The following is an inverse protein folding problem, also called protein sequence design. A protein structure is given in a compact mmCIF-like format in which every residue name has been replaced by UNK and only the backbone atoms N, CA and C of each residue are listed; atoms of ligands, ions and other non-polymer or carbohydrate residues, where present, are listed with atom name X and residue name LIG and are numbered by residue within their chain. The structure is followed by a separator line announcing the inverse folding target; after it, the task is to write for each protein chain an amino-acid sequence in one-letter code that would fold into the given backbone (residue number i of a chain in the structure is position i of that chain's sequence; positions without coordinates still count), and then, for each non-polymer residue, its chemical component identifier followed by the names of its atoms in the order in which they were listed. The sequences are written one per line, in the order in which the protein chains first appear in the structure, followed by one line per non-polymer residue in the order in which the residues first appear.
data_IF_349130269603
#
_entry.id   IF_349130269603
#
_cell.length_a   1.000
_cell.length_b   1.000
_cell.length_c   1.000
_cell.angle_alpha   90.00
_cell.angle_beta   90.00
_cell.angle_gamma   90.00
#
_symmetry.space_group_name_H-M   'P 1'
#
loop_
_entity.id
_entity.type
_entity.pdbx_description
1 polymer ?
#
# COMPACT_ATOMS: atom_id res chain seq x y z
N UNK A 1 -7.93 27.33 21.09
CA UNK A 1 -8.19 25.91 21.24
C UNK A 1 -9.49 25.50 20.09
N UNK A 2 -10.26 27.14 20.07
CA UNK A 2 -12.14 26.91 19.84
C UNK A 2 -11.54 26.93 18.09
N UNK A 3 -10.69 27.22 17.21
CA UNK A 3 -10.94 27.59 15.86
C UNK A 3 -10.97 25.88 15.36
N UNK A 4 -10.37 24.79 15.98
CA UNK A 4 -10.17 23.63 15.03
C UNK A 4 -11.59 22.87 15.47
N UNK A 5 -12.42 23.11 15.95
CA UNK A 5 -14.09 22.86 15.96
C UNK A 5 -14.63 21.99 14.98
N UNK A 6 -14.93 20.78 14.50
CA UNK A 6 -15.67 20.22 13.86
C UNK A 6 -17.61 20.84 13.60
N UNK A 7 -17.98 20.96 15.08
CA UNK A 7 -18.87 21.97 15.36
C UNK A 7 -19.98 22.47 14.41
N UNK A 8 -19.81 23.83 13.73
CA UNK A 8 -19.99 24.89 12.88
C UNK A 8 -19.54 24.41 11.58
N UNK A 9 -20.39 23.96 10.54
CA UNK A 9 -19.85 23.43 9.26
C UNK A 9 -20.93 23.79 8.22
N UNK A 10 -20.83 24.91 7.25
CA UNK A 10 -22.01 24.38 5.98
C UNK A 10 -22.08 23.11 5.70
N UNK A 11 -23.36 23.08 5.51
CA UNK A 11 -23.89 21.58 5.11
C UNK A 11 -23.26 20.90 3.61
N UNK A 12 -22.68 22.20 2.90
CA UNK A 12 -21.80 21.81 1.33
C UNK A 12 -20.69 21.25 1.73
N UNK A 13 -20.27 22.05 2.78
CA UNK A 13 -18.78 21.75 3.06
C UNK A 13 -18.46 20.37 3.92
N UNK A 14 -19.21 20.10 4.77
CA UNK A 14 -19.89 18.60 5.55
C UNK A 14 -19.91 17.71 4.58
N UNK A 15 -20.57 17.93 3.32
CA UNK A 15 -21.29 16.86 2.31
C UNK A 15 -19.97 16.72 1.66
N UNK A 16 -18.66 17.46 0.85
CA UNK A 16 -17.72 17.21 0.05
C UNK A 16 -16.89 16.94 1.22
N UNK A 17 -16.61 17.21 2.32
CA UNK A 17 -15.37 16.43 2.97
C UNK A 17 -15.53 14.81 3.31
N UNK A 18 -17.26 14.42 3.84
CA UNK A 18 -17.20 13.50 3.82
C UNK A 18 -17.60 12.54 2.48
N UNK A 19 -18.46 13.25 1.72
CA UNK A 19 -18.41 12.53 0.35
C UNK A 19 -16.95 12.16 -0.54
N UNK A 20 -16.01 12.86 -0.14
CA UNK A 20 -14.52 13.24 -0.70
C UNK A 20 -13.63 11.73 -0.26
N UNK A 21 -13.66 11.39 1.15
CA UNK A 21 -13.53 10.23 1.93
C UNK A 21 -14.12 8.93 1.85
N UNK A 22 -15.40 9.08 1.90
CA UNK A 22 -15.92 7.44 1.13
C UNK A 22 -15.57 7.56 -0.01
N UNK A 23 -15.68 8.24 -0.94
CA UNK A 23 -14.90 7.46 -2.21
C UNK A 23 -13.49 7.32 -2.20
N UNK A 24 -12.62 7.89 -1.12
CA UNK A 24 -11.31 7.46 -1.26
C UNK A 24 -11.23 6.46 -0.36
N UNK A 25 -12.12 5.95 0.69
CA UNK A 25 -12.01 5.05 1.38
C UNK A 25 -12.71 3.10 0.61
N UNK A 26 -13.88 3.65 -0.44
CA UNK A 26 -14.08 2.47 -1.27
C UNK A 26 -13.03 2.13 -1.97
N UNK A 27 -11.91 3.42 -3.18
CA UNK A 27 -11.38 2.97 -3.55
C UNK A 27 -9.90 2.33 -2.78
N UNK A 28 -9.85 2.90 -1.95
CA UNK A 28 -8.64 1.89 -1.32
C UNK A 28 -8.75 0.66 -0.47
N UNK A 29 -9.29 0.57 0.09
CA UNK A 29 -10.35 -0.95 0.21
C UNK A 29 -10.42 -2.09 -0.88
N UNK A 30 -11.07 -1.51 -1.96
CA UNK A 30 -11.06 -2.39 -3.11
C UNK A 30 -9.88 -2.85 -3.68
N UNK A 31 -9.00 -1.37 -4.10
CA UNK A 31 -7.66 -1.57 -4.81
C UNK A 31 -6.81 -2.34 -4.07
N UNK A 32 -6.77 -2.15 -2.74
CA UNK A 32 -5.56 -2.74 -1.62
C UNK A 32 -6.14 -4.58 -1.42
N UNK A 33 -7.60 -4.27 -1.36
CA UNK A 33 -8.30 -6.06 -1.22
C UNK A 33 -7.43 -6.43 -3.10
N UNK A 34 -7.67 -5.93 -4.28
CA UNK A 34 -7.40 -6.36 -5.65
C UNK A 34 -5.23 -6.60 -5.60
N UNK A 35 -4.77 -5.71 -5.08
CA UNK A 35 -3.76 -6.31 -4.38
C UNK A 35 -3.22 -7.68 -3.71
N UNK A 36 -3.95 -7.57 -2.68
CA UNK A 36 -4.02 -9.26 -2.32
C UNK A 36 -4.19 -10.18 -2.93
N UNK A 37 -5.62 -10.10 -3.39
CA UNK A 37 -6.29 -11.31 -4.41
C UNK A 37 -5.15 -11.38 -5.56
N UNK A 38 -4.67 -10.65 -6.29
CA UNK A 38 -3.47 -10.50 -7.47
C UNK A 38 -3.05 -11.53 -7.08
N UNK A 39 -1.79 -11.38 -6.05
CA UNK A 39 -0.77 -11.60 -5.69
C UNK A 39 -1.19 -13.55 -5.17
N UNK A 40 -2.20 -13.84 -4.29
CA UNK A 40 -2.86 -14.70 -3.99
C UNK A 40 -3.14 -15.81 -5.16
N UNK A 41 -3.87 -15.49 -6.06
CA UNK A 41 -4.31 -15.99 -7.45
C UNK A 41 -3.50 -16.34 -8.25
N UNK A 42 -2.14 -16.01 -8.55
CA UNK A 42 -1.03 -15.72 -9.34
C UNK A 42 0.04 -16.34 -8.76
N UNK A 43 0.55 -17.23 -8.96
CA UNK A 43 1.77 -17.79 -8.20
C UNK A 43 3.17 -16.88 -8.81
N UNK A 44 2.85 -16.28 -10.00
CA UNK A 44 3.93 -15.93 -10.65
C UNK A 44 4.51 -14.67 -10.14
N UNK A 45 3.50 -13.76 -9.49
CA UNK A 45 3.44 -12.74 -8.34
C UNK A 45 3.87 -12.91 -7.12
N UNK A 46 4.02 -14.26 -6.58
CA UNK A 46 4.40 -14.67 -5.30
C UNK A 46 6.07 -14.39 -4.91
N UNK A 47 6.24 -13.62 -5.27
CA UNK A 47 7.93 -13.00 -5.38
C UNK A 47 8.01 -12.24 -3.84
N UNK A 48 9.45 -12.60 -3.65
CA UNK A 48 9.94 -12.02 -2.12
C UNK A 48 9.61 -10.18 -2.34
N UNK A 49 9.85 -9.50 -3.52
CA UNK A 49 9.46 -8.10 -3.31
C UNK A 49 7.83 -7.66 -3.13
N UNK A 50 7.16 -8.69 -3.95
CA UNK A 50 5.81 -8.15 -3.59
C UNK A 50 5.50 -8.91 -2.42
N UNK A 51 5.70 -9.64 -1.67
CA UNK A 51 5.64 -9.78 0.26
C UNK A 51 5.80 -8.35 0.68
N UNK A 52 6.44 -7.24 0.31
CA UNK A 52 6.92 -5.97 0.50
C UNK A 52 5.41 -5.18 0.50
N UNK A 53 5.12 -5.78 -0.92
CA UNK A 53 4.10 -5.22 -1.53
C UNK A 53 2.48 -5.40 -0.88
N UNK A 54 2.89 -6.50 -0.48
CA UNK A 54 1.17 -7.29 0.13
C UNK A 54 1.05 -6.18 1.59
N UNK A 55 2.76 -6.44 2.65
CA UNK A 55 2.45 -5.65 3.68
C UNK A 55 2.17 -4.63 3.76
N UNK A 56 2.39 -3.63 2.85
CA UNK A 56 2.25 -2.01 2.78
C UNK A 56 0.28 -2.15 2.21
N UNK A 57 0.29 -3.28 1.50
CA UNK A 57 -1.33 -2.81 1.29
C UNK A 57 -2.21 -3.58 2.40
N UNK A 58 -1.51 -4.24 3.51
CA UNK A 58 -2.31 -4.43 4.60
C UNK A 58 -2.46 -3.35 5.32
N UNK A 59 -0.99 -2.83 5.71
CA UNK A 59 -1.25 -1.33 6.43
C UNK A 59 -2.15 -0.98 5.67
N UNK A 60 -2.32 -0.18 4.64
CA UNK A 60 -3.37 0.12 3.47
C UNK A 60 -4.71 -0.22 4.06
N UNK A 61 -5.21 -1.21 3.82
CA UNK A 61 -6.49 -1.95 4.38
C UNK A 61 -6.97 -1.58 5.83
N UNK A 62 -5.94 -1.67 6.76
CA UNK A 62 -6.28 -1.70 8.12
C UNK A 62 -6.92 -0.12 8.46
N UNK A 63 -6.15 1.16 7.72
CA UNK A 63 -6.94 2.61 6.94
C UNK A 63 -8.30 2.18 6.72
N UNK A 64 -8.45 1.68 5.20
CA UNK A 64 -9.75 1.42 4.79
C UNK A 64 -10.56 1.02 5.86
N UNK A 65 -10.50 0.33 6.61
CA UNK A 65 -11.47 -0.93 7.73
C UNK A 65 -11.58 -0.08 9.06
N UNK A 66 -10.70 0.74 9.13
CA UNK A 66 -11.03 1.34 10.55
C UNK A 66 -10.54 2.82 10.96
N UNK A 67 -10.10 3.18 10.14
CA UNK A 67 -9.45 4.24 10.22
C UNK A 67 -10.35 5.17 9.71
N UNK A 68 -10.43 5.09 7.90
CA UNK A 68 -11.28 6.20 7.10
C UNK A 68 -13.03 6.39 7.03
N UNK A 69 -13.55 4.85 7.42
CA UNK A 69 -15.06 5.02 8.16
C UNK A 69 -15.34 5.47 9.35
N UNK A 70 -14.61 5.48 10.47
CA UNK A 70 -14.76 6.14 11.55
C UNK A 70 -14.50 7.74 11.32
N UNK A 71 -13.86 8.13 11.01
CA UNK A 71 -13.38 9.68 10.03
C UNK A 71 -14.36 10.54 9.29
N UNK A 72 -15.06 9.70 8.53
CA UNK A 72 -16.04 9.64 8.07
C UNK A 72 -17.03 9.93 8.71
N UNK A 73 -17.56 9.50 9.23
CA UNK A 73 -18.54 9.45 10.21
C UNK A 73 -18.24 10.54 11.05
N UNK A 74 -17.62 10.91 11.83
CA UNK A 74 -17.19 12.10 12.04
C UNK A 74 -16.81 13.07 11.71
N UNK A 75 -16.55 13.08 10.05
CA UNK A 75 -17.26 14.28 9.30
C UNK A 75 -18.53 14.97 9.41
N UNK A 76 -19.25 13.86 9.26
CA UNK A 76 -20.15 14.04 9.27
C UNK A 76 -21.11 14.92 10.60
N UNK A 77 -20.67 13.95 11.55
CA UNK A 77 -21.18 14.32 12.91
C UNK A 77 -20.51 15.41 13.31
N UNK A 78 -19.61 15.69 13.58
CA UNK A 78 -18.70 17.41 14.15
C UNK A 78 -17.97 16.70 14.86
N UNK A 79 -18.03 15.32 15.66
CA UNK A 79 -17.73 15.03 17.06
C UNK A 79 -17.15 13.40 17.15
N UNK A 80 -16.23 12.93 18.24
CA UNK A 80 -16.16 11.96 18.12
C UNK A 80 -16.94 10.82 19.11
N UNK A 81 -18.15 9.99 18.57
CA UNK A 81 -18.93 9.39 19.28
C UNK A 81 -19.07 7.63 19.39
N UNK A 82 -17.65 7.25 19.15
CA UNK A 82 -17.06 5.74 19.47
C UNK A 82 -16.98 5.37 20.39
N UNK A 83 -16.78 6.27 21.49
CA UNK A 83 -16.15 5.85 22.89
C UNK A 83 -14.19 5.80 22.82
N UNK A 84 -13.73 5.47 24.13
CA UNK A 84 -12.43 5.64 24.06
C UNK A 84 -11.52 4.66 23.41
N UNK A 85 -12.09 3.44 24.10
CA UNK A 85 -11.69 2.05 23.27
C UNK A 85 -11.51 2.09 21.95
N UNK A 86 -12.46 2.29 21.34
CA UNK A 86 -12.26 2.71 19.72
C UNK A 86 -11.33 3.94 19.09
N UNK A 87 -11.40 4.70 20.36
CA UNK A 87 -10.14 5.81 19.87
C UNK A 87 -8.91 5.33 19.73
N UNK A 88 -8.78 4.71 20.94
CA UNK A 88 -7.77 3.96 21.40
C UNK A 88 -6.62 3.23 20.20
N UNK A 89 -7.96 2.01 19.56
CA UNK A 89 -7.73 0.98 18.25
C UNK A 89 -7.31 1.80 16.84
N UNK A 90 -8.40 3.35 17.04
CA UNK A 90 -8.24 3.78 15.36
C UNK A 90 -6.76 4.40 15.72
N UNK A 91 -6.32 5.42 17.20
CA UNK A 91 -5.03 6.07 17.14
C UNK A 91 -3.70 5.21 17.09
N UNK A 92 -4.18 3.97 17.66
CA UNK A 92 -2.97 3.41 17.22
C UNK A 92 -2.76 2.72 15.98
N UNK A 93 -3.57 1.98 15.25
CA UNK A 93 -3.59 1.84 13.67
C UNK A 93 -3.17 3.54 12.80
N UNK A 94 -3.74 4.74 12.87
CA UNK A 94 -2.75 5.39 12.11
C UNK A 94 -1.51 6.02 12.62
N UNK A 95 -0.81 5.44 13.93
CA UNK A 95 0.26 5.77 14.56
C UNK A 95 1.23 4.55 13.87
N UNK A 96 0.44 3.26 13.55
CA UNK A 96 1.20 1.86 13.45
C UNK A 96 1.56 2.64 11.80
N UNK A 97 0.62 3.23 11.29
CA UNK A 97 0.67 3.27 9.64
C UNK A 97 1.57 4.65 9.36
N UNK A 98 2.00 5.67 10.05
CA UNK A 98 2.87 6.43 10.09
C UNK A 98 4.31 5.90 10.01
N UNK A 99 4.39 5.15 10.55
CA UNK A 99 6.18 4.58 11.12
C UNK A 99 6.28 3.63 10.44
N UNK A 100 5.19 2.43 9.96
CA UNK A 100 5.72 1.50 9.23
C UNK A 100 5.62 1.53 8.03
N UNK A 101 5.12 1.74 7.32
CA UNK A 101 4.85 2.71 6.00
C UNK A 101 6.04 2.88 5.15
N UNK A 102 7.14 3.93 6.19
CA UNK A 102 8.53 4.45 5.40
C UNK A 102 9.24 3.45 5.77
N UNK A 103 9.22 2.85 6.83
CA UNK A 103 10.08 1.36 7.34
C UNK A 103 9.63 0.29 5.90
N UNK A 104 8.77 -0.39 5.87
CA UNK A 104 8.33 -1.04 4.66
C UNK A 104 8.75 -0.87 3.28
N UNK A 105 8.82 0.81 2.79
CA UNK A 105 9.31 1.09 1.46
C UNK A 105 10.77 1.23 1.72
N UNK A 106 11.12 0.89 2.58
CA UNK A 106 12.77 1.05 2.65
C UNK A 106 13.18 0.14 2.93
N UNK A 107 12.35 -1.20 3.19
CA UNK A 107 13.02 -2.67 2.96
C UNK A 107 12.48 -3.04 1.90
N UNK A 108 11.63 -1.95 1.08
CA UNK A 108 11.76 -2.90 0.05
C UNK A 108 12.66 -2.37 -1.07
N UNK A 109 13.37 -1.08 -0.95
CA UNK A 109 14.18 -0.70 -1.66
C UNK A 109 15.55 -0.85 -1.76
N UNK A 110 15.60 -1.23 0.14
CA UNK A 110 16.85 -2.29 0.29
C UNK A 110 16.98 -3.62 -0.89
N UNK A 111 15.88 -3.93 -0.61
CA UNK A 111 15.65 -5.43 -1.80
C UNK A 111 15.86 -5.39 -2.60
N UNK A 112 15.52 -4.80 -3.51
CA UNK A 112 15.52 -3.92 -5.28
C UNK A 112 17.49 -3.87 -5.27
N UNK A 113 17.60 -2.71 -4.47
CA UNK A 113 19.33 -2.61 -4.17
C UNK A 113 20.00 -3.86 -4.51
N UNK A 114 19.42 -4.49 -3.28
CA UNK A 114 20.95 -5.46 -3.06
C UNK A 114 20.50 -6.85 -4.29
N UNK A 115 19.08 -6.87 -4.74
CA UNK A 115 18.62 -7.89 -6.11
C UNK A 115 19.53 -7.63 -7.13
N UNK A 116 19.57 -6.03 -7.57
CA UNK A 116 19.98 -5.84 -8.63
C UNK A 116 21.22 -5.20 -8.83
N UNK A 117 22.11 -5.13 -7.47
CA UNK A 117 23.11 -4.10 -7.32
C UNK A 117 24.32 -5.01 -7.10
N UNK A 118 23.87 -5.83 -6.37
CA UNK A 118 24.59 -7.06 -5.11
C UNK A 118 23.61 -8.51 -5.18
N UNK A 119 23.89 -9.01 -6.34
CA UNK A 119 23.18 -10.25 -6.95
C UNK A 119 23.79 -11.48 -6.02
N UNK A 120 25.22 -11.46 -5.55
CA UNK A 120 26.01 -12.61 -4.78
C UNK A 120 25.59 -12.51 -3.23
N UNK A 121 25.07 -11.51 -2.49
CA UNK A 121 24.31 -11.39 -1.33
C UNK A 121 23.32 -11.63 -1.21
N UNK A 122 22.76 -11.33 -2.47
CA UNK A 122 21.01 -11.25 -2.30
C UNK A 122 20.60 -12.52 -1.32
N UNK A 123 20.90 -13.57 -1.56
CA UNK A 123 20.03 -14.97 -1.11
C UNK A 123 20.24 -15.03 0.22
N UNK A 124 21.82 -14.77 0.89
CA UNK A 124 22.03 -14.60 2.39
C UNK A 124 20.95 -13.57 3.09
N UNK A 125 20.91 -12.45 2.58
CA UNK A 125 19.93 -11.76 3.01
C UNK A 125 18.35 -11.40 2.90
N UNK A 126 17.65 -12.38 1.92
CA UNK A 126 16.77 -12.31 1.31
C UNK A 126 16.24 -13.31 0.87
N UNK A 127 15.50 -13.95 1.61
CA UNK A 127 14.83 -15.53 1.45
C UNK A 127 13.37 -15.01 1.64
N UNK A 128 12.12 -15.98 1.61
CA UNK A 128 10.78 -15.75 1.71
C UNK A 128 10.96 -15.59 3.73
N UNK A 129 11.56 -16.63 4.21
CA UNK A 129 11.41 -16.87 5.80
C UNK A 129 11.84 -15.50 6.47
N UNK A 130 13.09 -15.17 5.79
CA UNK A 130 13.77 -13.55 6.13
C UNK A 130 13.32 -12.47 5.75
N UNK A 131 12.36 -12.60 4.65
CA UNK A 131 11.65 -11.30 4.41
C UNK A 131 10.19 -11.44 5.00
N UNK A 132 9.89 -12.57 5.86
CA UNK A 132 8.57 -12.05 6.72
C UNK A 132 9.04 -11.90 8.28
N UNK A 133 10.42 -12.47 8.62
CA UNK A 133 10.92 -12.02 9.83
C UNK A 133 11.13 -10.56 10.01
N UNK A 134 11.53 -9.81 8.50
CA UNK A 134 11.68 -8.20 8.01
C UNK A 134 10.77 -7.23 8.36
N UNK A 135 9.82 -8.09 7.67
CA UNK A 135 8.28 -7.74 7.65
C UNK A 135 7.83 -7.51 9.08
N UNK A 136 7.54 -8.77 10.26
CA UNK A 136 7.46 -9.10 11.33
C UNK A 136 7.94 -7.90 12.61
N UNK A 137 9.23 -7.69 12.15
CA UNK A 137 10.60 -6.83 12.93
C UNK A 137 10.15 -5.80 13.20
N UNK A 138 9.52 -5.35 11.56
CA UNK A 138 8.93 -3.78 12.07
C UNK A 138 8.20 -3.56 12.35
N UNK A 139 6.53 -4.33 12.73
CA UNK A 139 5.43 -4.46 13.03
C UNK A 139 5.58 -4.33 14.28
N UNK A 140 6.65 -5.32 14.93
CA UNK A 140 6.99 -4.93 16.45
C UNK A 140 7.36 -4.38 17.12
N UNK A 141 8.57 -3.30 16.09
CA UNK A 141 9.40 -2.62 16.67
C UNK A 141 8.12 -1.07 17.12
N UNK A 142 7.76 -0.88 15.84
CA UNK A 142 6.59 -0.32 15.73
C UNK A 142 5.72 -0.02 16.82
N UNK A 143 4.48 -1.45 17.44
CA UNK A 143 3.98 -1.75 18.35
C UNK A 143 4.68 -1.33 19.84
N UNK A 144 5.82 -2.18 19.65
CA UNK A 144 6.36 -1.75 21.07
C UNK A 144 6.97 -0.48 21.08
N UNK A 145 7.19 0.40 20.30
CA UNK A 145 7.12 2.06 20.22
C UNK A 145 6.18 2.72 21.06
N UNK A 146 4.44 2.24 20.35
CA UNK A 146 3.42 2.47 20.59
C UNK A 146 3.06 2.71 22.14
N UNK A 147 3.67 1.36 22.50
CA UNK A 147 2.74 0.22 23.79
C UNK A 147 3.53 1.55 24.74
N UNK A 148 5.18 0.73 24.59
CA UNK A 148 5.85 1.66 25.60
C UNK A 148 5.65 2.98 25.82
N UNK A 149 5.32 3.98 24.81
CA UNK A 149 5.04 5.42 24.84
C UNK A 149 3.42 5.31 26.16
N UNK A 150 2.62 4.95 25.46
CA UNK A 150 1.23 4.85 26.26
C UNK A 150 1.78 4.33 27.53
N UNK A 151 2.01 3.36 27.58
CA UNK A 151 2.27 2.71 29.43
C UNK A 151 3.30 3.10 30.14
N UNK A 152 4.66 4.30 30.08
CA UNK A 152 5.16 4.94 30.63
C UNK A 152 4.38 6.44 30.69
N UNK A 153 3.39 7.06 30.08
CA UNK A 153 2.82 7.95 30.57
C UNK A 153 3.39 9.33 29.58
N UNK A 154 4.12 8.94 28.44
CA UNK A 154 5.46 10.12 27.70
C UNK A 154 3.70 10.43 26.56
N UNK A 155 3.03 9.48 26.25
CA UNK A 155 2.12 9.86 25.13
C UNK A 155 0.59 9.29 25.52
N UNK A 156 -0.26 9.96 25.42
CA UNK A 156 -1.91 9.59 25.05
C UNK A 156 -2.29 9.43 24.09
N UNK A 157 -3.28 8.53 23.66
CA UNK A 157 -4.16 8.49 22.32
C UNK A 157 -5.57 9.19 22.61
N UNK A 158 -5.93 10.36 21.95
CA UNK A 158 -6.97 10.96 22.13
C UNK A 158 -7.81 11.59 20.62
N UNK A 159 -8.64 12.10 20.65
CA UNK A 159 -9.18 12.47 19.12
C UNK A 159 -8.43 13.84 18.66
N UNK A 160 -8.19 14.03 17.52
CA UNK A 160 -7.94 15.21 17.63
C UNK A 160 -8.98 15.91 16.49
N UNK A 161 -9.29 16.45 16.82
CA UNK A 161 -10.74 17.58 15.79
C UNK A 161 -9.95 17.57 14.53
N UNK A 162 -9.00 18.51 14.55
CA UNK A 162 -8.50 18.69 13.26
C UNK A 162 -8.05 18.36 12.17
N UNK A 163 -7.64 16.91 12.48
CA UNK A 163 -7.34 15.83 11.56
C UNK A 163 -8.35 14.90 11.79
N UNK A 164 -9.58 15.14 12.17
CA UNK A 164 -11.26 13.98 12.20
C UNK A 164 -10.30 12.22 12.59
N UNK A 165 -9.12 12.21 13.18
CA UNK A 165 -8.91 11.00 13.67
C UNK A 165 -9.01 10.95 15.37
N UNK A 166 -8.23 9.71 16.08
CA UNK A 166 -7.20 9.92 16.83
C UNK A 166 -5.67 9.56 16.61
N UNK A 167 -5.34 10.31 17.42
CA UNK A 167 -3.82 9.98 17.14
C UNK A 167 -3.09 10.28 18.64
N UNK A 168 -1.74 9.62 18.62
CA UNK A 168 -1.33 10.54 20.07
C UNK A 168 -0.93 11.79 20.23
N UNK A 169 -1.14 12.15 21.61
CA UNK A 169 -0.75 13.48 21.70
C UNK A 169 0.40 13.43 23.15
N UNK A 170 1.20 13.87 23.02
CA UNK A 170 2.64 14.19 24.24
C UNK A 170 2.33 14.88 25.24
N UNK A 171 2.59 13.93 26.49
CA UNK A 171 2.15 14.56 27.61
C UNK A 171 3.13 15.11 28.38
N UNK A 172 4.15 16.39 27.55
CA UNK A 172 5.54 17.08 28.65
C UNK A 172 6.19 17.16 27.67
N UNK A 173 7.24 18.10 27.79
CA UNK A 173 8.24 18.95 26.53
C UNK A 173 9.48 17.60 26.72
N UNK A 174 9.68 16.66 27.61
CA UNK A 174 10.88 15.97 27.26
C UNK A 174 9.97 14.53 26.11
N UNK A 175 9.05 14.16 26.87
CA UNK A 175 8.51 13.01 25.54
C UNK A 175 8.33 13.44 24.40
N UNK A 176 8.02 15.35 23.63
CA UNK A 176 8.03 15.63 22.75
C UNK A 176 9.76 16.07 22.12
N UNK A 177 10.47 15.85 23.20
CA UNK A 177 11.88 16.20 22.92
C UNK A 177 12.26 14.98 22.37
N UNK A 178 12.13 13.71 22.72
CA UNK A 178 12.76 12.01 22.86
C UNK A 178 12.11 12.27 21.31
N UNK A 179 10.48 12.17 20.83
CA UNK A 179 9.89 11.67 19.80
C UNK A 179 10.46 12.97 18.26
N UNK A 180 11.12 13.90 18.81
CA UNK A 180 11.47 14.91 17.40
C UNK A 180 12.71 14.74 17.64
N UNK A 181 13.43 14.04 18.56
CA UNK A 181 14.95 14.15 18.39
C UNK A 181 15.33 12.97 17.88
N UNK A 182 14.48 11.62 18.01
CA UNK A 182 15.19 10.35 18.28
C UNK A 182 14.27 9.43 16.92
N UNK A 183 12.80 9.79 17.71
CA UNK A 183 11.62 8.68 16.64
C UNK A 183 11.63 9.31 15.46
N UNK A 184 11.31 10.43 15.37
CA UNK A 184 11.28 11.23 14.08
C UNK A 184 12.85 10.58 13.09
N UNK A 185 13.55 11.39 13.46
CA UNK A 185 14.84 10.91 12.65
C UNK A 185 14.95 9.35 12.30
N UNK A 186 14.60 7.98 13.16
CA UNK A 186 14.67 7.09 13.41
C UNK A 186 13.51 6.27 12.02
N UNK A 187 12.33 6.31 12.40
CA UNK A 187 11.42 5.74 11.82
C UNK A 187 10.92 6.52 10.47
N UNK A 188 11.29 7.97 9.91
CA UNK A 188 10.81 8.72 8.95
C UNK A 188 12.04 9.82 8.13
N UNK A 189 12.75 10.16 8.91
CA UNK A 189 14.19 10.49 8.17
C UNK A 189 14.97 9.72 7.52
N UNK A 190 15.66 8.78 8.39
CA UNK A 190 16.26 7.30 8.39
C UNK A 190 15.88 6.63 7.13
N UNK A 191 14.60 6.02 7.02
CA UNK A 191 13.83 5.80 6.14
C UNK A 191 14.17 6.13 4.58
N UNK A 192 13.33 7.33 4.38
CA UNK A 192 13.64 8.39 3.45
C UNK A 192 15.27 8.52 2.50
N UNK A 193 16.06 8.99 3.40
CA UNK A 193 17.41 9.23 3.30
C UNK A 193 17.93 7.63 2.75
N UNK A 194 17.79 6.62 3.38
CA UNK A 194 17.84 5.05 3.23
C UNK A 194 17.62 4.72 1.84
N UNK A 195 16.02 5.23 1.56
CA UNK A 195 15.47 4.80 0.41
C UNK A 195 15.66 5.48 -0.76
N UNK A 196 16.06 6.67 -0.40
CA UNK A 196 16.51 7.79 -1.75
C UNK A 196 18.24 7.30 -2.45
N UNK A 197 18.91 6.88 -1.06
CA UNK A 197 20.57 6.49 -1.58
C UNK A 197 19.85 4.79 -2.10
N UNK A 198 19.29 3.95 -2.00
CA UNK A 198 19.38 2.93 -2.76
C UNK A 198 18.44 3.12 -4.24
N UNK A 199 17.43 3.74 -4.39
CA UNK A 199 17.25 4.02 -5.66
C UNK A 199 18.13 4.80 -6.87
N UNK A 200 18.91 5.57 -6.20
CA UNK A 200 19.73 6.51 -6.54
C UNK A 200 21.11 5.42 -7.10
N UNK A 201 21.47 4.11 -6.31
CA UNK A 201 22.41 3.49 -6.46
C UNK A 201 21.65 2.07 -7.54
N UNK A 202 20.13 1.97 -7.42
CA UNK A 202 19.82 1.26 -8.31
C UNK A 202 19.73 1.74 -9.69
N UNK A 203 19.60 2.92 -9.68
CA UNK A 203 18.96 3.58 -11.34
C UNK A 203 20.81 4.37 -11.72
N UNK A 204 21.72 4.25 -11.06
CA UNK A 204 23.52 4.25 -11.83
C UNK A 204 23.60 3.01 -12.03
N UNK A 205 23.26 2.12 -11.45
CA UNK A 205 23.63 0.61 -11.54
C UNK A 205 22.99 0.02 -13.26
N UNK A 206 21.46 0.30 -13.21
CA UNK A 206 20.81 0.13 -14.30
C UNK A 206 21.49 0.87 -15.66
N UNK A 207 21.61 2.21 -15.29
CA UNK A 207 22.54 2.76 -16.26
C UNK A 207 23.62 2.74 -16.98
N UNK A 208 24.79 1.97 -16.02
CA UNK A 208 26.04 1.16 -16.37
C UNK A 208 25.54 -0.03 -17.17
N UNK A 209 25.01 -0.34 -16.59
CA UNK A 209 24.97 -2.34 -17.46
C UNK A 209 24.03 -1.49 -18.78
N UNK A 210 23.21 -0.76 -18.98
CA UNK A 210 22.49 -0.39 -20.27
C UNK A 210 24.24 0.11 -21.10
N UNK A 211 24.86 0.86 -20.29
CA UNK A 211 26.40 1.23 -21.48
C UNK A 211 27.08 0.25 -22.19
N UNK A 212 27.32 -0.47 -20.92
CA UNK A 212 27.63 -2.12 -20.70
C UNK A 212 27.57 -2.64 -21.80
N UNK A 213 25.85 -3.23 -21.93
CA UNK A 213 25.26 -3.57 -23.39
C UNK A 213 25.34 -2.95 -24.40
N UNK A 214 25.15 -2.05 -24.70
CA UNK A 214 25.42 -1.18 -25.90
C UNK A 214 26.59 -1.21 -26.24
N UNK A 215 27.75 -1.05 -25.62
CA UNK A 215 29.11 -1.69 -26.29
C UNK A 215 29.35 -2.46 -26.66
N UNK A 216 28.87 -3.78 -25.63
CA UNK A 216 28.68 -5.05 -26.03
C UNK A 216 28.23 -5.82 -27.21
N UNK A 217 27.08 -5.19 -27.79
CA UNK A 217 26.77 -5.31 -29.06
C UNK A 217 27.53 -4.59 -30.20
N UNK A 218 27.90 -3.93 -29.72
CA UNK A 218 29.13 -3.00 -30.89
C UNK A 218 30.51 -3.56 -31.27
N UNK A 219 30.64 -4.64 -30.44
CA UNK A 219 32.34 -5.23 -30.21
C UNK A 219 31.88 -7.21 -30.60
N UNK A 220 30.60 -7.35 -30.72
CA UNK A 220 30.34 -8.79 -30.84
C UNK A 220 30.69 -9.60 -29.42
N UNK A 221 30.58 -8.90 -28.61
CA UNK A 221 30.85 -10.28 -27.29
C UNK A 221 29.68 -10.43 -26.69
N UNK A 222 29.33 -11.58 -26.33
CA UNK A 222 28.19 -12.25 -26.12
C UNK A 222 27.99 -12.72 -24.39
N UNK A 223 28.57 -11.56 -23.53
CA UNK A 223 28.89 -11.92 -22.04
C UNK A 223 28.07 -10.57 -21.26
N UNK A 224 27.33 -9.71 -22.05
CA UNK A 224 26.65 -8.72 -21.13
C UNK A 224 25.11 -9.37 -20.45
N UNK A 225 24.63 -9.83 -19.21
CA UNK A 225 23.43 -10.16 -19.03
C UNK A 225 23.10 -8.65 -18.52
N UNK A 226 21.82 -9.21 -19.22
CA UNK A 226 20.68 -8.05 -19.50
C UNK A 226 19.81 -7.96 -17.74
N UNK A 227 19.54 -6.69 -17.93
CA UNK A 227 18.53 -6.53 -16.45
C UNK A 227 17.12 -7.18 -17.11
N UNK A 228 16.30 -7.68 -16.81
CA UNK A 228 15.04 -8.13 -17.37
C UNK A 228 14.18 -7.04 -17.70
N UNK A 229 13.62 -6.24 -18.53
CA UNK A 229 12.56 -5.39 -18.70
C UNK A 229 11.70 -5.23 -17.46
N UNK A 230 11.23 -6.73 -16.78
CA UNK A 230 10.44 -6.72 -16.44
C UNK A 230 11.32 -6.42 -14.52
N UNK A 231 12.12 -6.51 -14.16
CA UNK A 231 12.71 -6.17 -13.19
C UNK A 231 13.30 -4.22 -12.99
N UNK A 232 13.40 -3.76 -14.63
CA UNK A 232 13.17 -2.49 -14.31
C UNK A 232 11.80 -1.86 -14.06
N UNK A 233 10.94 -2.39 -14.76
CA UNK A 233 9.59 -1.77 -14.46
C UNK A 233 8.73 -1.89 -12.73
N UNK A 234 9.11 -2.93 -12.25
CA UNK A 234 8.99 -3.35 -11.03
C UNK A 234 9.69 -2.48 -10.43
N UNK A 235 11.25 -1.92 -10.43
CA UNK A 235 11.70 -1.03 -9.24
C UNK A 235 11.27 0.60 -9.94
N UNK A 236 11.34 0.80 -11.55
CA UNK A 236 10.34 2.08 -11.55
C UNK A 236 8.49 2.35 -10.55
N UNK A 237 7.83 1.22 -10.55
CA UNK A 237 6.93 1.21 -9.99
C UNK A 237 6.91 1.76 -8.56
N UNK A 238 7.83 0.92 -7.81
CA UNK A 238 8.31 1.08 -6.26
C UNK A 238 8.84 2.21 -5.69
N UNK A 239 9.68 3.00 -7.03
CA UNK A 239 10.30 4.30 -7.02
C UNK A 239 8.94 5.30 -7.20
N UNK A 240 8.20 5.24 -7.50
CA UNK A 240 6.81 6.08 -8.03
C UNK A 240 6.44 5.76 -7.08
N UNK A 241 5.67 4.95 -6.16
CA UNK A 241 5.29 4.79 -4.60
C UNK A 241 6.19 5.82 -3.76
N UNK A 242 7.53 5.48 -3.72
CA UNK A 242 8.02 6.32 -3.00
C UNK A 242 7.97 7.68 -3.25
N UNK A 243 8.28 8.62 -4.35
CA UNK A 243 7.75 9.88 -4.54
C UNK A 243 6.19 10.53 -4.45
N UNK A 244 5.16 9.37 -4.56
CA UNK A 244 4.42 9.83 -4.04
C UNK A 244 3.87 9.84 -2.78
N UNK A 245 4.45 8.90 -2.18
CA UNK A 245 4.20 8.75 -0.53
C UNK A 245 4.75 10.02 0.19
N UNK A 246 6.58 10.39 -0.43
CA UNK A 246 6.44 11.42 -0.05
C UNK A 246 6.02 13.20 0.02
N UNK A 247 5.60 13.18 -1.65
CA UNK A 247 4.30 14.23 -1.58
C UNK A 247 3.42 14.24 -0.83
N UNK A 248 2.57 13.21 -0.72
CA UNK A 248 1.29 13.14 0.55
C UNK A 248 2.07 13.23 1.73
N UNK A 249 2.98 13.23 2.25
CA UNK A 249 3.61 12.83 3.88
C UNK A 249 4.48 14.31 4.16
N UNK A 250 5.25 14.47 3.62
CA UNK A 250 6.14 15.62 3.56
C UNK A 250 5.64 16.65 4.30
N UNK A 251 3.65 17.67 3.69
CA UNK A 251 3.19 18.48 4.43
C UNK A 251 3.05 18.24 5.46
N UNK A 252 2.74 16.83 6.44
CA UNK A 252 2.66 16.67 7.69
C UNK A 252 3.93 16.63 8.55
N UNK A 253 4.56 15.78 7.94
CA UNK A 253 5.99 16.30 8.54
C UNK A 253 6.35 17.78 8.70
N UNK A 254 6.42 18.50 7.89
CA UNK A 254 6.59 20.11 8.24
C UNK A 254 6.17 20.86 9.19
N UNK A 255 4.79 20.20 9.37
CA UNK A 255 3.57 20.85 10.25
C UNK A 255 4.03 20.56 11.48
N UNK A 256 4.19 19.11 11.26
CA UNK A 256 4.66 18.66 12.88
C UNK A 256 6.00 19.50 13.39
N UNK A 257 7.03 19.69 12.63
CA UNK A 257 7.99 20.76 13.01
C UNK A 257 7.61 21.70 13.27
N UNK A 258 6.90 22.76 12.60
CA UNK A 258 6.32 23.57 12.69
C UNK A 258 5.83 24.26 14.02
N UNK A 259 5.08 22.76 14.71
CA UNK A 259 4.48 23.01 15.99
C UNK A 259 5.38 22.60 17.22
N UNK A 260 6.56 22.14 16.41
CA UNK A 260 7.73 21.69 17.64
C UNK A 260 8.30 22.89 17.75
N UNK A 261 8.54 24.02 16.65
CA UNK A 261 9.67 24.77 17.12
C UNK A 261 8.62 25.83 17.17
N UNK A 262 7.74 26.16 17.64
CA UNK A 262 6.64 26.99 17.98
C UNK A 262 6.45 27.61 17.06
N UNK A 263 7.05 27.75 15.92
CA UNK A 263 6.44 28.49 14.77
C UNK A 263 5.42 29.11 14.14
N UNK A 264 3.88 28.19 14.49
CA UNK A 264 2.80 28.59 13.94
C UNK A 264 2.06 27.72 15.31
N UNK A 265 1.62 28.66 16.21
CA UNK A 265 0.23 28.42 17.20
C UNK A 265 -0.63 27.65 16.87
N UNK A 266 -1.17 27.91 16.04
CA UNK A 266 -2.43 27.30 15.19
C UNK A 266 -2.77 27.57 13.73
N UNK A 267 -3.09 26.15 13.06
CA UNK A 267 -3.32 26.36 11.74
C UNK A 267 -4.87 26.38 11.99
N UNK A 268 -5.41 26.40 10.70
CA UNK A 268 -6.71 26.79 10.24
C UNK A 268 -7.12 25.39 10.24
N UNK A 269 -8.78 24.76 10.54
CA UNK A 269 -9.39 23.40 10.18
C UNK A 269 -9.18 22.51 8.63
N UNK A 270 -9.09 23.48 7.87
CA UNK A 270 -8.94 23.43 6.20
C UNK A 270 -7.98 22.61 6.20
N UNK A 271 -6.40 23.35 6.53
CA UNK A 271 -5.20 23.23 6.12
C UNK A 271 -5.42 22.07 7.23
N UNK A 272 -4.95 21.49 8.12
CA UNK A 272 -4.54 19.77 9.01
C UNK A 272 -5.55 18.92 8.39
N UNK A 273 -7.03 19.33 7.99
CA UNK A 273 -7.41 18.43 7.69
C UNK A 273 -7.20 17.69 5.82
N UNK A 274 -6.79 18.96 5.26
CA UNK A 274 -6.04 18.96 3.73
C UNK A 274 -5.27 18.09 3.84
N UNK A 275 -4.25 18.17 4.77
CA UNK A 275 -2.57 17.27 5.13
C UNK A 275 -3.52 15.99 5.06
N UNK A 276 -4.60 15.88 6.17
CA UNK A 276 -5.07 13.74 6.60
C UNK A 276 -5.48 13.55 5.07
N UNK A 277 -6.20 13.98 4.03
CA UNK A 277 -6.48 13.84 2.99
C UNK A 277 -5.60 13.30 1.99
N UNK A 278 -3.87 13.95 2.16
CA UNK A 278 -3.33 13.64 1.53
C UNK A 278 -2.60 12.47 1.47
N UNK A 279 -2.36 12.01 3.76
CA UNK A 279 -2.17 10.79 3.98
C UNK A 279 -2.86 9.59 3.57
N UNK A 280 -4.32 10.09 3.34
CA UNK A 280 -5.46 9.00 2.94
C UNK A 280 -5.09 8.47 1.09
N UNK A 281 -5.17 9.82 0.45
CA UNK A 281 -4.61 9.70 -0.71
C UNK A 281 -3.52 8.59 -1.20
N UNK A 282 -1.88 8.58 -0.08
CA UNK A 282 -1.54 7.69 -0.50
C UNK A 282 -1.61 6.17 -0.08
N UNK A 283 -2.11 6.27 0.84
CA UNK A 283 -3.12 4.85 1.19
C UNK A 283 -3.87 4.09 -0.40
N UNK A 284 -4.22 4.90 -0.87
CA UNK A 284 -5.55 4.95 -2.04
C UNK A 284 -4.79 4.66 -3.76
N UNK A 285 -3.72 5.62 -3.33
CA UNK A 285 -3.02 5.54 -4.89
C UNK A 285 -1.92 4.24 -4.95
N UNK A 286 -1.89 3.46 -4.80
CA UNK A 286 -0.80 2.20 -4.69
C UNK A 286 -1.38 1.56 -5.62
N UNK A 287 -2.43 0.77 -5.75
CA UNK A 287 -3.11 -0.06 -6.70
C UNK A 287 -2.85 0.50 -8.02
N UNK A 288 -3.19 1.98 -8.19
CA UNK A 288 -2.98 2.62 -9.56
C UNK A 288 -1.94 2.74 -9.97
N UNK A 289 -0.76 2.71 -8.99
CA UNK A 289 0.59 3.02 -9.79
C UNK A 289 1.14 1.69 -10.44
N UNK A 290 0.37 0.15 -9.36
CA UNK A 290 0.96 -1.04 -9.87
C UNK A 290 0.11 -1.09 -11.05
N UNK A 291 -0.87 -1.15 -11.45
CA UNK A 291 -2.03 -1.40 -12.43
C UNK A 291 -1.45 -0.55 -13.72
N UNK A 292 -0.93 0.94 -13.69
CA UNK A 292 -0.11 1.63 -14.50
C UNK A 292 1.23 1.19 -15.14
N UNK A 293 1.89 0.81 -14.13
CA UNK A 293 3.33 0.74 -14.39
C UNK A 293 4.13 -1.14 -14.56
N UNK A 294 3.24 -2.19 -13.74
CA UNK A 294 3.70 -2.99 -13.58
C UNK A 294 2.52 -4.01 -14.61
N UNK A 295 2.65 -4.28 -15.25
CA UNK A 295 1.99 -5.21 -16.58
C UNK A 295 1.76 -6.90 -15.86
N UNK A 296 2.36 -7.39 -14.68
CA UNK A 296 1.52 -8.24 -14.60
C UNK A 296 0.38 -8.12 -13.45
N UNK A 297 0.73 -6.91 -12.72
CA UNK A 297 -0.46 -6.74 -11.71
C UNK A 297 -1.41 -6.35 -12.46
N UNK A 298 -1.45 -5.01 -13.61
CA UNK A 298 -1.94 -4.76 -14.42
C UNK A 298 -3.16 -5.87 -15.29
N UNK A 299 -2.67 -7.05 -15.36
CA UNK A 299 -2.99 -8.51 -16.08
C UNK A 299 -4.12 -8.91 -15.56
N UNK A 300 -3.59 -8.97 -13.94
CA UNK A 300 -4.56 -9.80 -12.71
C UNK A 300 -5.73 -9.00 -12.34
N UNK A 301 -5.45 -7.42 -12.73
CA UNK A 301 -6.21 -6.72 -11.96
C UNK A 301 -7.75 -6.65 -13.27
N UNK A 302 -7.38 -7.01 -14.26
CA UNK A 302 -7.94 -6.71 -15.91
C UNK A 302 -9.19 -8.60 -15.15
N UNK A 303 -8.20 -9.93 -15.27
CA UNK A 303 -8.85 -10.37 -14.78
C UNK A 303 -9.93 -10.48 -13.75
N UNK A 304 -9.55 -10.17 -12.22
CA UNK A 304 -10.41 -9.45 -11.69
C UNK A 304 -11.87 -8.59 -11.81
N UNK A 305 -11.68 -7.91 -12.52
CA UNK A 305 -12.73 -6.92 -13.01
C UNK A 305 -13.46 -7.81 -13.76
N UNK A 306 -13.20 -8.92 -14.66
CA UNK A 306 -14.01 -9.86 -15.55
C UNK A 306 -14.43 -10.75 -15.06
N UNK A 307 -14.03 -10.88 -13.66
CA UNK A 307 -14.70 -12.29 -12.71
C UNK A 307 -15.60 -11.60 -11.93
N UNK A 308 -15.85 -10.52 -11.86
CA UNK A 308 -16.71 -10.09 -11.17
C UNK A 308 -17.94 -9.06 -11.80
N UNK A 309 -17.48 -8.75 -13.46
CA UNK A 309 -18.52 -8.94 -14.34
C UNK A 309 -19.71 -9.93 -14.75
N UNK A 310 -20.97 -9.92 -15.00
CA UNK A 310 -21.74 -10.91 -15.33
C UNK A 310 -21.15 -11.24 -16.32
N UNK A 311 -21.31 -12.69 -16.95
CA UNK A 311 -20.98 -12.84 -18.37
C UNK A 311 -21.22 -12.10 -19.10
N UNK A 312 -20.79 -11.85 -20.12
CA UNK A 312 -21.72 -10.96 -21.79
C UNK A 312 -22.24 -12.44 -22.25
N UNK A 313 -23.65 -11.77 -23.12
CA UNK A 313 -24.62 -12.26 -23.43
C UNK A 313 -23.99 -13.00 -24.51
N UNK A 314 -22.58 -13.13 -25.48
CA UNK A 314 -22.27 -13.46 -25.91
C UNK A 314 -21.25 -14.99 -25.38
N UNK A 315 -20.77 -14.70 -23.98
CA UNK A 315 -20.08 -15.92 -23.23
C UNK A 315 -21.39 -16.50 -22.88
N UNK A 316 -22.44 -16.31 -22.73
CA UNK A 316 -23.45 -17.29 -22.01
C UNK A 316 -23.75 -17.73 -22.99
N UNK A 317 -24.05 -17.37 -24.50
CA UNK A 317 -24.37 -18.49 -25.48
C UNK A 317 -23.46 -19.38 -25.96
N UNK A 318 -22.18 -18.84 -25.98
CA UNK A 318 -21.20 -19.74 -26.02
C UNK A 318 -21.08 -21.09 -25.26
N UNK A 319 -21.04 -21.35 -24.47
CA UNK A 319 -21.40 -21.81 -23.14
C UNK A 319 -22.44 -22.64 -22.89
N UNK A 320 -23.99 -22.26 -23.62
CA UNK A 320 -24.64 -23.18 -24.32
C UNK A 320 -24.66 -23.66 -25.54
N UNK A 321 -23.57 -23.22 -26.12
CA UNK A 321 -23.61 -23.77 -26.95
C UNK A 321 -22.41 -24.98 -27.13
N UNK A 322 -21.36 -25.05 -26.01
CA UNK A 322 -20.57 -25.87 -25.56
C UNK A 322 -21.00 -27.82 -25.21
N UNK A 323 -22.18 -27.08 -24.05
CA UNK A 323 -23.09 -27.89 -23.45
C UNK A 323 -23.51 -28.61 -24.29
N UNK A 324 -24.42 -27.82 -25.78
CA UNK A 324 -25.17 -28.58 -26.67
C UNK A 324 -24.38 -29.42 -27.18
N UNK A 325 -23.23 -29.24 -27.57
CA UNK A 325 -22.28 -29.92 -27.97
C UNK A 325 -22.07 -31.30 -27.40
N UNK A 326 -21.43 -31.12 -26.35
CA UNK A 326 -21.20 -32.44 -25.44
C UNK A 326 -22.04 -33.47 -25.58
N UNK A 327 -23.79 -32.84 -25.15
CA UNK A 327 -24.83 -33.55 -25.10
C UNK A 327 -25.06 -34.72 -26.13
N UNK A 328 -24.80 -33.49 -27.71
CA UNK A 328 -25.22 -34.49 -28.62
C UNK A 328 -24.01 -35.72 -29.11
N UNK A 329 -22.24 -34.94 -28.51
CA UNK A 329 -21.15 -36.19 -28.70
C UNK A 329 -21.65 -37.42 -27.62
N UNK A 330 -22.09 -37.32 -26.92
CA UNK A 330 -22.79 -38.26 -25.74
C UNK A 330 -23.78 -39.54 -26.33
N UNK A 331 -24.77 -38.53 -26.87
CA UNK A 331 -25.65 -39.33 -27.65
C UNK A 331 -25.47 -39.99 -28.67
N UNK A 332 -24.85 -39.84 -29.68
CA UNK A 332 -23.77 -40.28 -30.89
C UNK A 332 -22.99 -41.62 -30.44
N UNK A 333 -22.37 -41.53 -28.74
CA UNK A 333 -21.59 -42.03 -28.80
C UNK A 333 -22.19 -43.37 -28.15
N UNK A 334 -23.60 -42.93 -27.47
CA UNK A 334 -24.35 -44.29 -26.83
C UNK A 334 -25.19 -44.82 -28.24
N UNK A 335 -25.67 -43.84 -28.92
CA UNK A 335 -25.99 -45.12 -30.29
C UNK A 335 -25.16 -45.52 -31.30
N UNK A 336 -24.03 -45.36 -31.28
CA UNK A 336 -22.66 -46.19 -32.04
C UNK A 336 -22.67 -47.62 -31.24
N UNK A 337 -22.28 -47.35 -29.50
CA UNK A 337 -22.63 -48.48 -28.94
C UNK A 337 -23.15 -49.48 -29.15
N UNK A 338 -24.88 -48.82 -29.21
CA UNK A 338 -25.98 -50.04 -28.96
C UNK A 338 -25.60 -50.78 -30.63
N UNK A 339 -25.72 -50.21 -31.43
CA UNK A 339 -25.77 -50.48 -33.18
C UNK A 339 -24.45 -51.39 -32.87
N UNK A 340 -23.25 -51.74 -32.18
CA UNK A 340 -22.42 -52.62 -32.43
C UNK A 340 -22.45 -53.86 -31.49
N UNK A 341 -23.67 -53.77 -30.43
CA UNK A 341 -24.35 -54.54 -29.59
C UNK A 341 -25.32 -55.48 -30.15
N UNK A 342 -25.95 -54.76 -31.33
CA UNK A 342 -27.14 -55.14 -32.31
C UNK A 342 -26.52 -56.26 -33.03
N UNK A 343 -25.73 -56.28 -33.71
CA UNK A 343 -24.64 -56.94 -34.81
C UNK A 343 -23.83 -57.77 -34.50
N UNK A 344 -23.62 -57.85 -33.09
CA UNK A 344 -22.73 -58.87 -32.27
C UNK A 344 -23.61 -60.43 -31.96
N UNK A 345 -25.00 -59.91 -32.19
CA UNK A 345 -26.32 -61.80 -31.82
C UNK A 345 -26.49 -62.18 -33.52
#
# INVERSE_FOLDING_TARGET
MSSLSLGHRDAGIVALESTSLIILNVVSLLGNTAICLAVYRNKQLRTITNLYIIALAICDLTSAVIVMPSSSVVLVKGEWIFGDVFCNLQGFFVVMNIYASPCLMTLTAINRYVRICRTGIYHKLFSKRKSMLWIFAVYATVTAYIVTQVLVGNQKIQFVSGYAVCSTTHLGETAKLIHYSIIVPAFVVGPIILTTLCYYKVFRCIRRHNKDLATSLRTGSSAALSISRRELRVSISLFVVVIVFAFCWIPLWILALLFRFQLVDSLSRHVTLFIMFLVFISSTVNPFIYAGINTSFRREFGRIANFCSPPSEQESSSFQLGQLKKTTDEEQRNKSVCSEELNAV
#
